data_IF_307875498143
#
_entry.id   IF_307875498143
#
_cell.length_a   1.000
_cell.length_b   1.000
_cell.length_c   1.000
_cell.angle_alpha   90.00
_cell.angle_beta   90.00
_cell.angle_gamma   90.00
#
_symmetry.space_group_name_H-M   'P 1'
#
loop_
_entity.id
_entity.type
_entity.pdbx_description
1 polymer ?
#
# COMPACT_ATOMS: atom_id res chain seq x y z
N UNK A 1 15.62 14.66 -17.78
CA UNK A 1 14.44 13.55 -18.47
C UNK A 1 14.01 12.67 -17.26
N UNK A 2 13.04 12.97 -16.99
CA UNK A 2 12.28 12.88 -15.56
C UNK A 2 11.16 11.75 -16.53
N UNK A 3 11.23 10.48 -16.58
CA UNK A 3 10.49 9.53 -17.18
C UNK A 3 9.25 9.53 -15.66
N UNK A 4 8.09 10.31 -16.47
CA UNK A 4 6.98 10.16 -15.11
C UNK A 4 6.67 8.31 -15.64
N UNK A 5 6.96 7.56 -15.11
CA UNK A 5 6.69 6.58 -15.04
C UNK A 5 5.31 6.69 -14.17
N UNK A 6 3.86 6.54 -14.67
CA UNK A 6 2.66 6.43 -14.70
C UNK A 6 2.28 4.99 -13.55
N UNK A 7 2.93 4.84 -12.66
CA UNK A 7 2.90 3.73 -11.59
C UNK A 7 1.77 4.52 -10.57
N UNK A 8 0.83 3.86 -10.60
CA UNK A 8 -0.11 3.86 -9.65
C UNK A 8 0.60 3.08 -7.79
N UNK A 9 1.49 4.22 -7.20
CA UNK A 9 1.89 3.67 -6.42
C UNK A 9 1.02 4.64 -4.97
N UNK A 10 0.25 3.42 -4.07
CA UNK A 10 -0.52 3.98 -3.03
C UNK A 10 0.70 4.14 -2.02
N UNK A 11 0.84 5.24 -1.46
CA UNK A 11 1.57 5.56 -0.43
C UNK A 11 0.69 5.71 0.97
N UNK A 12 0.35 4.72 1.95
CA UNK A 12 -0.65 5.01 2.89
C UNK A 12 -0.08 5.51 4.31
N UNK A 13 -0.90 6.54 4.73
CA UNK A 13 -1.03 7.02 5.99
C UNK A 13 -1.33 6.02 7.00
N UNK A 14 -1.61 5.63 7.89
CA UNK A 14 -2.23 4.63 9.00
C UNK A 14 -2.81 5.29 9.54
N UNK A 15 -4.08 6.17 9.30
CA UNK A 15 -5.02 6.60 10.43
C UNK A 15 -6.14 5.95 11.05
N UNK A 16 -6.05 5.49 12.35
CA UNK A 16 -6.60 4.48 13.06
C UNK A 16 -7.80 4.98 13.24
N UNK A 17 -9.02 4.54 12.12
CA UNK A 17 -10.28 4.72 12.58
C UNK A 17 -10.73 3.52 11.42
N UNK A 18 -11.03 2.06 12.54
CA UNK A 18 -11.60 1.03 12.08
C UNK A 18 -12.77 1.19 11.87
N UNK A 19 -13.22 1.46 10.49
CA UNK A 19 -14.94 1.54 10.07
C UNK A 19 -15.52 0.04 10.90
N UNK A 20 -16.46 0.33 11.25
CA UNK A 20 -17.26 -1.01 12.34
C UNK A 20 -17.70 -1.21 10.98
N UNK A 21 -17.79 -2.45 10.21
CA UNK A 21 -19.07 -2.87 9.57
C UNK A 21 -18.61 -4.28 9.46
N UNK A 22 -19.40 -5.55 9.47
CA UNK A 22 -19.52 -6.58 9.74
C UNK A 22 -18.78 -7.00 8.47
N UNK A 23 -17.98 -8.58 9.17
CA UNK A 23 -17.92 -9.79 9.19
C UNK A 23 -16.53 -10.34 9.48
N UNK A 24 -17.04 -11.14 10.33
CA UNK A 24 -16.14 -12.33 11.03
C UNK A 24 -14.80 -11.23 11.86
N UNK A 25 -15.02 -11.66 13.22
CA UNK A 25 -14.56 -11.49 14.02
C UNK A 25 -13.17 -12.48 14.16
N UNK A 26 -12.35 -11.49 13.61
CA UNK A 26 -10.63 -12.06 14.32
C UNK A 26 -10.85 -11.82 15.25
N UNK A 27 -10.30 -13.14 16.31
CA UNK A 27 -10.62 -12.96 17.61
C UNK A 27 -9.13 -12.67 18.38
N UNK A 28 -9.54 -11.46 18.67
CA UNK A 28 -8.68 -10.73 19.41
C UNK A 28 -7.51 -11.34 20.07
N UNK A 29 -6.33 -11.19 19.47
CA UNK A 29 -4.49 -11.65 19.79
C UNK A 29 -4.29 -12.61 18.30
N UNK A 30 -5.31 -12.95 17.74
CA UNK A 30 -5.15 -13.95 16.51
C UNK A 30 -5.07 -12.98 15.14
N UNK A 31 -3.33 -12.99 14.95
CA UNK A 31 -2.96 -12.69 13.87
C UNK A 31 -3.52 -13.26 12.65
N UNK A 32 -3.49 -12.10 11.32
CA UNK A 32 -3.85 -13.13 10.07
C UNK A 32 -3.41 -14.11 9.70
N UNK A 33 -3.62 -15.27 8.96
CA UNK A 33 -2.92 -16.77 8.47
C UNK A 33 -3.42 -16.71 6.72
N UNK A 34 -2.39 -17.19 5.80
CA UNK A 34 -2.62 -17.41 4.25
C UNK A 34 -3.99 -17.92 4.84
N UNK A 35 -4.59 -17.29 3.18
CA UNK A 35 -6.18 -18.00 2.96
C UNK A 35 -6.85 -17.12 3.74
N UNK A 36 -6.54 -16.17 5.19
CA UNK A 36 -7.93 -15.63 5.91
C UNK A 36 -7.94 -14.10 4.61
N UNK A 37 -9.41 -13.15 4.89
CA UNK A 37 -9.64 -12.63 4.26
C UNK A 37 -9.38 -11.18 5.11
N UNK A 38 -8.19 -10.65 4.53
CA UNK A 38 -7.77 -9.62 4.58
C UNK A 38 -9.55 -8.69 5.41
N UNK A 39 -8.89 -8.00 6.67
CA UNK A 39 -9.97 -6.67 7.13
C UNK A 39 -10.03 -5.91 6.00
N UNK A 40 -11.25 -5.09 5.98
CA UNK A 40 -11.10 -4.17 5.40
C UNK A 40 -10.65 -2.45 5.95
N UNK A 41 -9.85 -1.42 5.52
CA UNK A 41 -9.91 -0.47 6.18
C UNK A 41 -9.85 0.64 4.95
N UNK A 42 -9.77 2.13 5.73
CA UNK A 42 -9.94 2.89 4.77
C UNK A 42 -8.29 4.08 5.28
N UNK A 43 -7.38 4.70 4.40
CA UNK A 43 -6.69 5.19 4.79
C UNK A 43 -6.39 6.33 3.29
N UNK A 44 -5.33 7.30 3.95
CA UNK A 44 -4.89 8.29 3.14
C UNK A 44 -3.96 8.13 2.40
N UNK A 45 -4.15 8.33 0.96
CA UNK A 45 -2.70 7.94 0.09
C UNK A 45 -2.63 9.20 -0.51
N UNK A 46 -1.01 8.94 -1.58
CA UNK A 46 -0.64 10.04 -2.37
C UNK A 46 -1.39 10.21 -3.24
N UNK A 47 -2.81 9.55 -3.56
CA UNK A 47 -3.47 9.53 -4.74
C UNK A 47 -5.33 10.25 -4.43
N UNK A 48 -4.92 10.15 -2.99
CA UNK A 48 -6.19 10.79 -2.64
C UNK A 48 -7.03 9.48 -1.10
N UNK A 49 -7.81 9.52 -0.79
CA UNK A 49 -8.39 8.60 0.12
C UNK A 49 -8.79 7.61 -0.61
N UNK A 50 -8.46 6.02 -0.04
CA UNK A 50 -8.94 4.87 -0.72
C UNK A 50 -9.42 3.99 0.54
N UNK A 51 -10.15 2.71 -0.12
CA UNK A 51 -10.26 2.03 0.96
C UNK A 51 -10.06 0.31 0.46
N UNK A 52 -9.31 -0.23 1.32
CA UNK A 52 -8.83 -1.35 0.47
C UNK A 52 -10.31 -2.70 0.01
N UNK A 53 -11.26 -2.12 0.22
CA UNK A 53 -12.35 -3.16 -0.81
C UNK A 53 -11.82 -2.31 -2.25
N UNK A 54 -12.35 -1.25 -2.76
CA UNK A 54 -11.94 -0.71 -3.84
C UNK A 54 -11.35 -1.53 -5.06
N UNK A 55 -9.99 -2.45 -4.26
CA UNK A 55 -9.59 -3.04 -5.04
C UNK A 55 -10.03 -4.55 -5.51
N UNK A 56 -11.23 -5.08 -4.66
CA UNK A 56 -11.25 -6.31 -5.42
C UNK A 56 -11.93 -6.77 -6.85
N UNK A 57 -11.43 -7.63 -6.66
CA UNK A 57 -11.39 -8.69 -8.54
C UNK A 57 -10.01 -7.82 -9.46
N UNK A 58 -9.45 -7.59 -8.53
CA UNK A 58 -7.37 -7.69 -9.13
C UNK A 58 -7.14 -7.85 -8.29
N UNK A 59 -5.68 -7.79 -8.08
CA UNK A 59 -4.86 -8.19 -7.38
C UNK A 59 -3.57 -7.56 -7.04
N UNK A 60 -3.81 -7.44 -5.74
CA UNK A 60 -3.06 -6.79 -4.88
C UNK A 60 -1.75 -6.89 -4.35
N UNK A 61 -0.59 -6.65 -4.49
CA UNK A 61 0.66 -6.75 -3.67
C UNK A 61 0.84 -5.61 -2.66
N UNK A 62 0.30 -5.54 -1.21
CA UNK A 62 0.44 -4.68 -0.01
C UNK A 62 1.77 -4.98 0.97
N UNK A 63 2.17 -4.23 1.05
CA UNK A 63 3.76 -4.15 1.72
C UNK A 63 4.07 -3.37 2.72
N UNK A 64 4.14 -3.45 3.83
CA UNK A 64 4.46 -2.45 4.74
C UNK A 64 6.31 -2.09 5.02
N UNK A 65 6.43 -0.86 5.73
CA UNK A 65 8.20 -0.51 5.47
C UNK A 65 7.59 0.39 6.98
N UNK A 66 9.16 1.03 7.74
CA UNK A 66 9.15 1.48 8.88
C UNK A 66 8.83 2.47 9.12
N UNK A 67 9.69 3.07 7.50
CA UNK A 67 10.14 4.43 7.42
C UNK A 67 11.02 5.01 5.94
N UNK A 68 10.17 6.00 5.54
CA UNK A 68 10.60 6.74 4.06
C UNK A 68 11.77 6.91 4.32
N UNK A 69 12.79 6.91 3.41
CA UNK A 69 14.44 7.19 3.18
C UNK A 69 15.21 6.84 3.97
N UNK A 70 15.10 5.23 4.34
CA UNK A 70 15.74 4.33 4.89
C UNK A 70 16.44 3.38 3.75
N UNK A 71 17.87 3.20 3.58
CA UNK A 71 18.42 2.59 2.54
C UNK A 71 18.22 1.46 1.77
N UNK A 72 17.31 0.57 2.92
CA UNK A 72 16.83 -0.84 2.15
C UNK A 72 15.13 -0.70 1.88
N UNK A 73 14.90 0.11 2.43
CA UNK A 73 13.15 0.24 1.65
C UNK A 73 13.50 1.11 0.50
N UNK A 74 14.33 2.07 0.16
CA UNK A 74 14.29 2.77 -0.79
C UNK A 74 14.90 1.81 -1.21
N UNK A 75 16.00 0.88 -1.60
CA UNK A 75 16.87 -0.49 -3.02
C UNK A 75 15.27 -1.06 -3.19
N UNK A 76 14.59 -1.59 -2.02
CA UNK A 76 13.44 -2.75 -2.64
C UNK A 76 12.62 -2.01 -3.26
N UNK A 77 11.80 -0.50 -2.80
CA UNK A 77 10.59 0.36 -3.52
C UNK A 77 11.00 0.36 -5.03
N UNK A 78 12.65 0.74 -5.40
CA UNK A 78 13.33 0.99 -6.59
C UNK A 78 13.26 -0.10 -7.71
N UNK A 79 13.31 -1.11 -6.43
CA UNK A 79 13.27 -2.75 -7.43
C UNK A 79 12.20 -3.26 -7.87
N UNK A 80 10.76 -2.62 -6.89
CA UNK A 80 9.27 -3.24 -7.02
C UNK A 80 8.66 -1.97 -8.15
N UNK A 81 9.39 -0.93 -8.56
CA UNK A 81 9.17 0.22 -9.27
C UNK A 81 9.16 0.07 -10.77
N UNK A 82 10.34 -0.15 -10.72
CA UNK A 82 11.20 -0.91 -12.26
C UNK A 82 10.25 -2.42 -12.89
N UNK A 83 9.76 -3.44 -11.68
CA UNK A 83 8.78 -4.25 -12.20
C UNK A 83 7.33 -3.96 -12.45
N UNK A 84 7.31 -2.96 -12.33
CA UNK A 84 5.59 -1.86 -12.05
C UNK A 84 4.91 -2.54 -13.26
N UNK A 85 5.45 -2.01 -14.12
CA UNK A 85 4.67 -2.52 -15.49
C UNK A 85 4.61 -4.12 -15.91
N UNK A 86 5.17 -4.93 -15.24
CA UNK A 86 4.77 -6.60 -14.97
C UNK A 86 4.19 -6.66 -14.51
N UNK A 87 3.42 -5.93 -12.86
CA UNK A 87 2.56 -6.05 -12.09
C UNK A 87 1.49 -5.77 -12.78
N UNK A 88 1.66 -4.48 -13.79
CA UNK A 88 0.16 -4.04 -14.68
C UNK A 88 -0.45 -4.92 -15.41
N UNK A 89 0.70 -5.26 -16.09
CA UNK A 89 0.23 -6.32 -17.38
C UNK A 89 -0.44 -7.43 -16.31
N UNK A 90 -0.51 -7.98 -15.46
CA UNK A 90 -1.10 -9.00 -14.86
C UNK A 90 -2.42 -8.53 -13.86
N UNK A 91 -2.64 -7.61 -14.15
CA UNK A 91 -3.71 -6.68 -13.33
C UNK A 91 -3.84 -7.06 -12.01
N UNK A 92 -2.18 -6.54 -11.63
CA UNK A 92 -1.93 -6.65 -10.26
C UNK A 92 -1.25 -4.76 -9.88
N UNK A 93 -1.66 -3.87 -8.56
CA UNK A 93 -1.29 -3.10 -8.23
C UNK A 93 -0.74 -3.30 -7.14
N UNK A 94 0.38 -2.55 -6.77
CA UNK A 94 1.25 -2.14 -5.71
C UNK A 94 1.29 -1.10 -4.77
N UNK A 95 0.80 -1.84 -3.36
CA UNK A 95 0.55 -0.54 -2.47
C UNK A 95 1.53 -0.68 -1.84
N UNK A 96 2.19 0.45 -0.87
CA UNK A 96 2.90 0.98 0.14
C UNK A 96 2.36 1.29 1.35
N UNK A 97 2.70 0.52 2.71
CA UNK A 97 1.74 0.91 3.48
C UNK A 97 3.35 1.38 4.62
N UNK A 98 3.09 2.71 5.62
CA UNK A 98 3.88 2.84 6.50
C UNK A 98 3.21 4.15 7.60
N UNK A 99 3.67 4.30 8.49
CA UNK A 99 3.49 5.04 9.58
C UNK A 99 3.99 6.42 9.22
N UNK A 100 4.75 6.90 8.06
CA UNK A 100 4.90 8.06 7.38
C UNK A 100 4.00 9.17 6.95
N UNK A 101 4.36 10.13 7.81
CA UNK A 101 3.17 11.47 6.74
C UNK A 101 3.21 11.06 5.66
N UNK A 102 1.97 11.54 5.03
CA UNK A 102 1.75 11.73 3.53
C UNK A 102 3.04 13.18 3.25
N UNK A 103 3.25 13.70 3.66
CA UNK A 103 4.49 14.67 3.25
C UNK A 103 5.84 13.83 2.97
N UNK A 104 6.13 13.11 3.95
CA UNK A 104 7.11 12.38 4.03
C UNK A 104 7.22 11.31 2.59
N UNK A 105 5.83 10.78 2.24
CA UNK A 105 6.00 10.22 1.07
C UNK A 105 5.49 10.94 0.04
N UNK A 106 5.78 11.99 -0.10
CA UNK A 106 5.66 13.06 -1.67
C UNK A 106 7.06 13.59 -1.83
N UNK A 107 7.70 13.42 -0.54
CA UNK A 107 9.00 14.04 -0.79
C UNK A 107 10.22 12.44 -1.17
N UNK A 108 9.37 11.39 -0.77
CA UNK A 108 10.45 10.44 -0.99
C UNK A 108 10.29 9.73 -2.39
N UNK A 109 9.23 10.33 -2.94
CA UNK A 109 8.58 9.52 -3.92
C UNK A 109 9.05 10.76 -5.11
N UNK A 110 9.84 12.06 -4.93
CA UNK A 110 10.15 12.69 -5.72
C UNK A 110 12.06 12.86 -5.90
N UNK A 111 12.36 11.63 -4.91
CA UNK A 111 14.18 11.17 -5.23
C UNK A 111 14.61 10.53 -6.24
#
# INVERSE_FOLDING_TARGET
MCCVLDVKWYAVEMTQEASKDSGEHIAPGAGLRIGDIAPDFSARSTTGDMRLSDYRGRWLVLFSHPADFTPVCTTEFVALAKAADQFAQRECDLMALSVDSLFSHFAWLRM
#
